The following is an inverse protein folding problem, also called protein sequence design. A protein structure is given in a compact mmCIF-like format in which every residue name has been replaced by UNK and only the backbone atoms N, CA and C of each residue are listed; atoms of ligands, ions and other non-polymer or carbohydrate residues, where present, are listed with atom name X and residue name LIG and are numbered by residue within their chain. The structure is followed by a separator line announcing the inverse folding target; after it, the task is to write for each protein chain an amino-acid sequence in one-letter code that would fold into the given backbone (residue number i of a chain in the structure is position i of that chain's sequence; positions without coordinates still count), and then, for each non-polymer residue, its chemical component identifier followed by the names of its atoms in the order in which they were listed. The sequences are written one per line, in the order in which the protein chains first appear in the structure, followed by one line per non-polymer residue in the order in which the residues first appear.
data_IF_965556656968
#
_entry.id   IF_965556656968
#
_cell.length_a   1.000
_cell.length_b   1.000
_cell.length_c   1.000
_cell.angle_alpha   90.00
_cell.angle_beta   90.00
_cell.angle_gamma   90.00
#
_symmetry.space_group_name_H-M   'P 1'
#
loop_
_entity.id
_entity.type
_entity.pdbx_description
1 polymer ?
#
# COMPACT_ATOMS: atom_id res chain seq x y z
N UNK A 1 -1.84 18.37 43.39
CA UNK A 1 -0.75 17.49 43.17
C UNK A 1 0.44 17.92 42.31
N UNK A 2 1.11 18.94 42.10
CA UNK A 2 2.16 19.76 41.02
C UNK A 2 3.53 19.46 42.04
N UNK A 3 4.05 18.95 41.47
CA UNK A 3 5.80 18.50 41.90
C UNK A 3 6.84 17.68 40.64
N UNK A 4 6.95 19.01 40.34
CA UNK A 4 8.12 19.36 39.30
C UNK A 4 8.03 19.93 38.71
N UNK A 5 8.41 21.35 38.74
CA UNK A 5 8.78 22.81 37.75
C UNK A 5 9.72 22.53 37.06
N UNK A 6 9.74 21.83 36.28
CA UNK A 6 10.43 20.88 34.77
C UNK A 6 10.17 22.31 33.61
N UNK A 7 11.26 23.03 33.03
CA UNK A 7 11.72 24.09 32.06
C UNK A 7 11.74 22.65 31.38
N UNK A 8 10.56 22.97 30.49
CA UNK A 8 10.50 22.40 28.91
C UNK A 8 11.53 23.10 27.66
N UNK A 9 12.09 24.09 28.18
CA UNK A 9 13.45 24.57 27.42
C UNK A 9 14.34 23.99 27.34
N UNK A 10 14.75 23.26 28.20
CA UNK A 10 15.85 22.98 28.37
C UNK A 10 16.47 22.05 27.37
N UNK A 11 17.64 22.54 27.15
CA UNK A 11 18.27 22.46 25.50
C UNK A 11 18.66 20.73 25.49
N UNK A 12 18.78 19.36 26.79
CA UNK A 12 18.79 18.21 26.54
C UNK A 12 17.48 17.40 26.58
N UNK A 13 16.58 18.15 26.78
CA UNK A 13 15.00 17.46 27.05
C UNK A 13 14.39 18.01 25.62
N UNK A 14 14.61 19.46 24.99
CA UNK A 14 14.34 18.93 23.83
C UNK A 14 14.92 18.07 23.00
N UNK A 15 16.82 18.13 22.94
CA UNK A 15 17.06 16.80 21.94
C UNK A 15 16.51 16.27 22.40
N UNK A 16 16.57 14.93 23.58
CA UNK A 16 15.69 13.85 23.59
C UNK A 16 14.62 13.68 23.01
N UNK A 17 13.50 14.69 23.01
CA UNK A 17 12.35 14.55 22.42
C UNK A 17 11.97 14.39 20.99
N UNK A 18 12.92 15.62 20.66
CA UNK A 18 13.18 15.46 18.79
C UNK A 18 13.52 14.32 18.76
N UNK A 19 14.22 13.86 18.93
CA UNK A 19 15.12 12.57 18.77
C UNK A 19 13.89 11.65 18.68
N UNK A 20 13.41 11.29 19.87
CA UNK A 20 12.55 10.37 19.99
C UNK A 20 11.31 10.28 19.12
N UNK A 21 10.91 11.55 18.62
CA UNK A 21 9.76 11.85 17.95
C UNK A 21 9.83 11.48 16.45
N UNK A 22 11.44 12.07 15.96
CA UNK A 22 11.76 11.91 14.76
C UNK A 22 11.93 9.80 14.50
N UNK A 23 12.71 9.17 15.35
CA UNK A 23 12.81 7.86 15.30
C UNK A 23 11.10 7.67 15.55
N UNK A 24 9.94 7.76 16.17
CA UNK A 24 8.46 7.41 16.17
C UNK A 24 8.29 7.76 14.65
N UNK A 25 8.62 8.54 14.07
CA UNK A 25 7.97 8.85 12.31
C UNK A 25 9.02 8.38 11.47
N UNK A 26 10.27 7.85 11.67
CA UNK A 26 10.52 7.11 10.61
C UNK A 26 10.98 5.68 10.79
N UNK A 27 11.10 5.20 12.20
CA UNK A 27 11.33 3.77 12.45
C UNK A 27 10.51 3.33 12.22
N UNK A 28 8.85 3.63 13.24
CA UNK A 28 8.01 3.25 13.78
C UNK A 28 6.54 3.52 12.92
N UNK A 29 6.78 4.31 12.36
CA UNK A 29 5.31 4.98 11.49
C UNK A 29 6.07 4.41 9.93
N UNK A 30 7.13 4.72 9.59
CA UNK A 30 7.84 4.70 8.19
C UNK A 30 6.95 5.38 7.26
N UNK A 31 7.43 5.35 6.36
CA UNK A 31 6.80 6.15 4.47
C UNK A 31 5.31 5.58 4.48
N UNK A 32 4.35 6.51 4.06
CA UNK A 32 3.23 5.89 3.63
C UNK A 32 3.47 5.34 2.34
N UNK A 33 2.81 3.93 2.67
CA UNK A 33 2.41 3.06 1.76
C UNK A 33 1.74 3.75 0.41
N UNK A 34 2.35 3.64 -0.49
CA UNK A 34 1.70 3.62 -1.81
C UNK A 34 0.06 3.27 -2.01
N UNK A 35 -0.36 4.52 -2.27
CA UNK A 35 -2.03 3.65 -2.65
C UNK A 35 -2.05 2.93 -3.56
N UNK A 36 -2.92 1.95 -3.26
CA UNK A 36 -2.97 0.77 -4.16
C UNK A 36 -3.24 1.03 -5.50
N UNK A 37 -2.29 1.21 -6.66
CA UNK A 37 -2.56 1.60 -8.08
C UNK A 37 -3.66 1.12 -8.64
N UNK A 38 -3.73 -0.42 -8.54
CA UNK A 38 -4.01 -1.69 -8.78
C UNK A 38 -4.70 -3.00 -8.23
N UNK A 39 -5.05 -3.88 -9.11
CA UNK A 39 -5.56 -4.84 -8.36
C UNK A 39 -4.63 -6.15 -8.73
N UNK A 40 -3.93 -5.78 -9.20
CA UNK A 40 -2.35 -7.05 -9.35
C UNK A 40 -2.68 -8.03 -8.09
N UNK A 41 -2.30 -9.13 -7.98
CA UNK A 41 -1.88 -9.85 -7.01
C UNK A 41 -0.83 -10.67 -7.05
N UNK A 42 -0.09 -11.39 -6.31
CA UNK A 42 0.49 -12.30 -6.32
C UNK A 42 0.39 -13.73 -6.94
N UNK A 43 0.93 -14.13 -8.22
CA UNK A 43 0.51 -15.74 -8.60
C UNK A 43 0.50 -16.33 -7.90
N UNK A 44 0.49 -17.69 -8.64
CA UNK A 44 0.54 -18.72 -7.75
C UNK A 44 2.13 -19.77 -7.89
N UNK A 45 2.47 -20.33 -7.17
CA UNK A 45 3.72 -20.86 -6.58
C UNK A 45 3.78 -21.91 -8.09
N UNK A 46 2.92 -22.53 -8.05
CA UNK A 46 3.08 -23.66 -9.42
C UNK A 46 3.01 -23.13 -10.63
N UNK A 47 3.97 -24.03 -11.39
CA UNK A 47 3.71 -23.46 -12.77
C UNK A 47 3.63 -24.71 -13.99
N UNK A 48 2.23 -25.17 -13.84
CA UNK A 48 1.60 -25.65 -14.68
C UNK A 48 0.72 -24.55 -15.73
N UNK A 49 0.61 -25.36 -16.56
CA UNK A 49 -0.37 -24.56 -17.35
C UNK A 49 -1.67 -23.70 -17.60
N UNK A 50 -2.26 -23.94 -16.15
CA UNK A 50 -3.41 -24.11 -15.51
C UNK A 50 -3.09 -22.71 -14.53
N UNK A 51 -2.17 -22.85 -13.74
CA UNK A 51 -1.52 -21.92 -12.50
C UNK A 51 -0.94 -20.74 -13.58
N UNK A 52 -0.30 -20.81 -14.24
CA UNK A 52 -0.11 -19.69 -15.57
C UNK A 52 -1.14 -18.91 -15.67
N UNK A 53 -1.90 -19.64 -16.61
CA UNK A 53 -3.12 -19.14 -16.93
C UNK A 53 -4.22 -18.20 -15.39
N UNK A 54 -4.07 -18.62 -14.32
CA UNK A 54 -4.74 -18.07 -12.91
C UNK A 54 -3.78 -17.09 -12.82
N UNK A 55 -2.16 -17.27 -12.99
CA UNK A 55 -0.91 -16.05 -12.69
C UNK A 55 -1.02 -14.80 -13.30
N UNK A 56 -1.41 -15.18 -14.77
CA UNK A 56 -1.21 -13.97 -15.59
C UNK A 56 -2.58 -13.26 -15.52
N UNK A 57 -3.74 -13.88 -14.91
CA UNK A 57 -5.23 -13.27 -14.37
C UNK A 57 -4.80 -12.37 -12.76
N UNK A 58 -3.96 -12.81 -12.23
CA UNK A 58 -3.88 -12.72 -10.92
C UNK A 58 -3.00 -11.44 -10.60
N UNK A 59 -2.08 -11.46 -11.96
CA UNK A 59 -1.43 -10.16 -12.42
C UNK A 59 -2.29 -9.03 -12.82
N UNK A 60 -3.36 -9.05 -13.45
CA UNK A 60 -3.76 -7.71 -14.25
C UNK A 60 -3.98 -7.02 -13.39
N UNK A 61 -3.81 -5.60 -13.57
CA UNK A 61 -4.03 -4.72 -13.22
C UNK A 61 -5.45 -4.24 -12.78
N UNK A 62 -6.43 -4.81 -13.79
CA UNK A 62 -7.80 -3.95 -13.42
C UNK A 62 -8.61 -5.34 -13.69
N UNK A 63 -8.68 -6.57 -13.94
CA UNK A 63 -9.38 -7.29 -13.88
C UNK A 63 -9.24 -8.00 -12.33
N UNK A 64 -10.71 -7.23 -12.34
CA UNK A 64 -11.18 -7.92 -10.52
C UNK A 64 -11.70 -9.68 -10.63
N UNK A 65 -11.98 -9.78 -12.06
CA UNK A 65 -12.79 -11.31 -11.50
C UNK A 65 -12.25 -12.16 -13.14
N UNK A 66 -12.16 -13.56 -13.02
CA UNK A 66 -11.63 -14.02 -13.61
C UNK A 66 -12.66 -15.58 -14.26
N UNK A 67 -13.30 -15.81 -14.97
CA UNK A 67 -13.77 -17.46 -15.20
C UNK A 67 -12.73 -18.31 -15.83
N UNK A 68 -13.20 -19.34 -15.44
CA UNK A 68 -12.02 -20.32 -16.44
C UNK A 68 -12.80 -21.72 -15.85
N UNK A 69 -13.38 -21.96 -17.59
CA UNK A 69 -14.18 -23.29 -17.58
C UNK A 69 -12.99 -24.23 -18.05
N UNK A 70 -13.16 -25.34 -16.99
CA UNK A 70 -12.34 -26.66 -16.52
C UNK A 70 -12.76 -27.47 -15.85
N UNK A 71 -12.49 -29.20 -16.08
CA UNK A 71 -12.59 -30.21 -15.15
C UNK A 71 -12.78 -29.89 -13.62
N UNK A 72 -13.45 -31.04 -12.92
CA UNK A 72 -13.55 -31.47 -11.56
C UNK A 72 -11.44 -31.34 -11.42
N UNK A 73 -11.03 -32.16 -11.92
CA UNK A 73 -9.70 -32.29 -11.28
C UNK A 73 -8.71 -30.87 -11.35
N UNK A 74 -8.75 -29.73 -12.72
CA UNK A 74 -8.19 -29.09 -12.87
C UNK A 74 -8.64 -27.97 -11.76
N UNK A 75 -9.91 -28.16 -11.44
CA UNK A 75 -10.58 -27.22 -10.30
C UNK A 75 -10.03 -27.20 -9.13
N UNK A 76 -10.10 -28.47 -8.79
CA UNK A 76 -9.42 -28.71 -7.19
C UNK A 76 -7.86 -28.29 -6.69
N UNK A 77 -7.07 -28.82 -8.31
CA UNK A 77 -5.79 -28.33 -7.88
C UNK A 77 -5.46 -26.66 -8.29
N UNK A 78 -6.39 -26.10 -8.51
CA UNK A 78 -6.40 -25.03 -8.64
C UNK A 78 -6.62 -24.06 -7.39
N UNK A 79 -8.11 -24.66 -6.83
CA UNK A 79 -8.52 -24.29 -5.36
C UNK A 79 -7.23 -24.48 -4.34
N UNK A 80 -6.79 -25.76 -4.20
CA UNK A 80 -5.44 -26.29 -3.50
C UNK A 80 -4.63 -25.31 -3.70
N UNK A 81 -4.51 -24.94 -4.74
CA UNK A 81 -3.01 -23.80 -4.78
C UNK A 81 -3.38 -22.43 -4.20
N UNK A 82 -4.84 -22.27 -4.68
CA UNK A 82 -5.00 -20.87 -3.71
C UNK A 82 -4.78 -20.34 -2.45
N UNK A 83 -5.63 -21.62 -2.39
CA UNK A 83 -5.68 -21.51 -0.70
C UNK A 83 -3.75 -21.76 -0.05
N UNK A 84 -3.25 -22.59 -0.62
CA UNK A 84 -2.11 -23.21 -0.12
C UNK A 84 -0.90 -21.87 -0.23
N UNK A 85 -1.18 -20.79 -1.31
CA UNK A 85 -0.21 -19.88 -1.53
C UNK A 85 -0.82 -18.19 -1.04
N UNK A 86 -1.99 -18.91 0.18
CA UNK A 86 -2.57 -17.85 0.62
C UNK A 86 -3.09 -16.39 -0.21
N UNK A 87 -3.39 -16.79 -1.60
CA UNK A 87 -3.68 -15.41 -2.17
C UNK A 87 -5.08 -15.09 -1.77
N UNK A 88 -4.82 -13.25 -1.57
CA UNK A 88 -5.69 -12.34 -0.96
C UNK A 88 -7.09 -12.50 -2.51
N UNK A 89 -8.02 -13.43 -2.63
CA UNK A 89 -9.15 -13.99 -3.69
C UNK A 89 -10.21 -14.55 -3.21
N UNK A 90 -11.21 -14.57 -3.68
CA UNK A 90 -12.60 -15.42 -3.32
C UNK A 90 -12.18 -16.14 -4.66
N UNK A 91 -12.62 -17.59 -4.68
CA UNK A 91 -12.79 -18.77 -5.50
C UNK A 91 -14.28 -19.76 -5.28
N UNK A 92 -14.84 -19.82 -6.58
CA UNK A 92 -16.03 -20.76 -6.45
C UNK A 92 -16.18 -21.02 -7.56
N UNK A 93 -16.58 -22.67 -7.53
CA UNK A 93 -17.09 -23.54 -9.07
C UNK A 93 -18.82 -23.05 -9.39
N UNK A 94 -18.52 -22.40 -10.26
CA UNK A 94 -20.48 -22.26 -10.81
C UNK A 94 -20.51 -23.51 -11.30
N UNK A 95 -21.53 -23.96 -11.29
CA UNK A 95 -22.14 -25.50 -11.75
C UNK A 95 -23.02 -25.32 -12.67
N UNK A 96 -23.33 -24.06 -13.51
CA UNK A 96 -24.23 -23.80 -14.77
C UNK A 96 -24.27 -23.92 -16.23
N UNK A 97 -22.71 -24.43 -16.41
CA UNK A 97 -22.04 -24.93 -17.38
C UNK A 97 -21.66 -26.10 -17.45
N UNK A 98 -21.65 -26.57 -18.31
CA UNK A 98 -20.85 -27.43 -18.76
C UNK A 98 -19.54 -27.50 -19.83
N UNK A 99 -17.94 -27.67 -19.52
CA UNK A 99 -17.51 -28.25 -17.79
C UNK A 99 -17.68 -26.95 -17.01
N UNK A 100 -17.78 -27.01 -15.92
CA UNK A 100 -18.11 -26.18 -14.73
C UNK A 100 -16.82 -25.01 -14.83
N UNK A 101 -17.53 -23.97 -14.25
CA UNK A 101 -16.57 -22.84 -14.55
C UNK A 101 -16.18 -22.14 -13.20
N UNK A 102 -14.66 -22.59 -12.85
CA UNK A 102 -13.68 -22.14 -11.61
C UNK A 102 -14.02 -20.16 -12.23
N UNK A 103 -14.33 -19.52 -10.89
CA UNK A 103 -14.65 -18.16 -10.55
C UNK A 103 -13.70 -17.69 -9.48
N UNK A 104 -12.69 -16.73 -10.00
CA UNK A 104 -11.70 -16.17 -9.08
C UNK A 104 -11.84 -14.50 -9.22
N UNK A 105 -11.78 -14.23 -7.73
CA UNK A 105 -12.25 -12.84 -8.11
C UNK A 105 -11.63 -11.94 -6.63
N UNK A 106 -10.48 -11.39 -6.83
CA UNK A 106 -9.48 -10.92 -6.12
C UNK A 106 -10.06 -9.93 -5.07
N UNK A 107 -10.01 -10.17 -3.64
CA UNK A 107 -10.69 -9.85 -2.50
C UNK A 107 -10.17 -8.57 -1.41
N UNK A 108 -8.49 -8.84 -1.96
CA UNK A 108 -7.40 -7.93 -1.14
C UNK A 108 -6.63 -7.65 -2.11
N UNK A 109 -6.39 -5.77 -1.85
CA UNK A 109 -5.05 -5.70 -2.98
C UNK A 109 -4.27 -5.38 -1.45
N UNK A 110 -3.26 -6.47 -1.19
CA UNK A 110 -1.70 -6.34 -0.26
C UNK A 110 -1.52 -5.18 -0.02
N UNK A 111 -1.36 -3.74 -1.17
CA UNK A 111 -1.41 -2.22 -0.79
C UNK A 111 -2.43 -2.28 -0.19
N UNK A 112 -3.78 -2.52 0.21
CA UNK A 112 -4.74 -2.07 1.13
C UNK A 112 -4.43 -2.07 2.48
N UNK A 113 -3.97 -3.56 2.75
CA UNK A 113 -3.69 -4.19 3.84
C UNK A 113 -2.75 -3.12 4.46
N UNK A 114 -1.75 -2.88 3.64
CA UNK A 114 -0.45 -2.21 4.26
C UNK A 114 -0.99 -0.95 4.63
N UNK A 115 -1.68 -0.39 4.34
CA UNK A 115 -2.57 1.19 3.99
C UNK A 115 -2.88 1.03 5.08
N UNK A 116 -3.85 -0.28 5.60
CA UNK A 116 -4.38 -0.08 6.80
C UNK A 116 -3.71 -0.05 8.12
N UNK A 117 -2.74 -1.32 7.83
CA UNK A 117 -1.93 -0.99 9.30
C UNK A 117 -0.98 0.18 9.54
N UNK A 118 -0.90 0.78 8.48
CA UNK A 118 0.31 2.26 8.49
C UNK A 118 -0.88 3.06 8.85
N UNK A 119 -1.69 3.48 8.56
CA UNK A 119 -3.09 4.09 9.13
C UNK A 119 -3.29 3.90 10.57
N UNK A 120 -3.18 2.56 10.89
CA UNK A 120 -3.61 2.23 12.49
C UNK A 120 -2.20 2.55 13.31
N UNK A 121 -1.28 2.45 12.89
CA UNK A 121 -0.08 2.69 13.65
C UNK A 121 0.10 4.40 13.42
N UNK A 122 -0.37 5.29 12.35
CA UNK A 122 -0.50 6.52 12.59
C UNK A 122 -1.81 6.93 14.12
N UNK A 123 -2.66 6.42 13.80
CA UNK A 123 -3.80 6.81 14.65
C UNK A 123 -3.35 6.47 15.91
N UNK A 124 -2.60 5.58 16.42
CA UNK A 124 -2.02 5.42 17.70
C UNK A 124 -0.99 6.46 18.32
N UNK A 125 0.04 6.35 17.38
CA UNK A 125 1.09 8.17 17.31
C UNK A 125 0.19 8.99 17.95
N UNK A 126 -0.93 9.51 16.79
CA UNK A 126 -1.52 10.59 16.64
C UNK A 126 -2.26 10.85 18.74
N UNK A 127 -2.66 9.55 18.95
CA UNK A 127 -3.60 9.38 20.19
C UNK A 127 -2.82 9.46 21.47
N UNK A 128 -1.14 9.36 21.52
CA UNK A 128 -0.46 9.20 22.08
C UNK A 128 0.55 10.82 22.42
N UNK A 129 0.33 11.17 21.18
CA UNK A 129 0.89 12.76 21.15
C UNK A 129 0.12 13.33 21.64
N UNK A 130 -1.79 13.43 21.07
CA UNK A 130 -2.77 14.26 21.63
C UNK A 130 -2.91 14.33 23.13
N UNK A 131 -2.06 13.48 23.97
CA UNK A 131 -2.14 13.81 25.22
C UNK A 131 -1.20 15.37 25.86
N UNK A 132 -0.39 15.53 24.93
CA UNK A 132 0.72 16.60 25.12
C UNK A 132 -0.41 17.64 24.96
N UNK A 133 -0.38 19.11 25.50
CA UNK A 133 -0.68 20.79 24.94
C UNK A 133 -0.07 20.69 24.20
N UNK A 134 -0.45 21.34 23.22
CA UNK A 134 0.25 21.59 21.74
C UNK A 134 1.20 22.60 21.88
N UNK A 135 1.32 23.53 22.97
CA UNK A 135 2.12 24.67 23.53
C UNK A 135 3.39 23.69 24.16
N UNK A 136 3.45 22.68 24.90
CA UNK A 136 4.34 22.14 25.55
C UNK A 136 4.96 21.30 24.33
N UNK A 137 4.21 20.94 23.33
CA UNK A 137 4.84 20.00 21.98
C UNK A 137 5.55 20.84 21.29
N UNK A 138 5.62 22.05 20.77
CA UNK A 138 6.21 22.77 19.82
C UNK A 138 7.13 23.33 21.30
N UNK A 139 7.18 23.74 22.44
CA UNK A 139 8.63 24.07 22.87
C UNK A 139 9.71 23.20 23.45
N UNK A 140 8.91 21.73 23.41
CA UNK A 140 9.66 20.54 23.64
C UNK A 140 10.40 20.20 22.10
N UNK A 141 9.63 20.23 21.04
CA UNK A 141 10.47 20.43 19.75
C UNK A 141 11.17 21.14 19.77
N UNK A 142 11.10 22.32 20.10
CA UNK A 142 11.96 23.55 19.77
C UNK A 142 13.08 23.72 18.64
N UNK A 143 14.01 23.79 18.62
CA UNK A 143 14.78 23.89 16.74
C UNK A 143 14.00 22.96 15.61
N UNK A 144 14.07 21.63 16.49
CA UNK A 144 13.60 20.94 15.12
C UNK A 144 12.40 20.61 15.31
N UNK A 145 11.55 21.86 15.30
CA UNK A 145 9.80 21.66 14.98
C UNK A 145 9.72 21.59 12.63
N UNK A 146 11.01 21.91 12.44
CA UNK A 146 10.92 22.20 10.98
C UNK A 146 11.27 20.95 10.16
N UNK A 147 12.45 20.44 11.11
CA UNK A 147 12.99 18.88 10.78
C UNK A 147 11.71 17.96 10.78
N UNK A 148 11.29 18.51 11.91
CA UNK A 148 9.69 17.23 11.63
C UNK A 148 8.60 17.45 11.05
N UNK A 149 8.42 18.54 10.46
CA UNK A 149 7.53 19.21 9.18
C UNK A 149 7.92 18.51 8.15
N UNK A 150 9.45 18.37 7.77
CA UNK A 150 9.86 18.16 6.53
C UNK A 150 10.26 16.82 6.49
N UNK A 151 10.07 15.76 7.29
CA UNK A 151 9.79 14.61 7.10
C UNK A 151 8.97 14.30 6.93
N UNK A 152 7.45 15.04 7.76
CA UNK A 152 6.03 14.79 7.26
C UNK A 152 5.86 15.07 5.91
N UNK A 153 6.40 16.00 5.01
CA UNK A 153 6.24 16.28 3.81
C UNK A 153 7.15 15.33 3.01
N UNK A 154 7.97 15.13 3.01
CA UNK A 154 8.64 13.43 2.44
C UNK A 154 8.41 12.86 2.54
N UNK A 155 7.14 12.01 4.08
CA UNK A 155 6.23 11.19 3.66
C UNK A 155 5.43 11.08 2.73
N UNK A 156 4.98 12.23 2.52
CA UNK A 156 3.78 11.95 1.52
C UNK A 156 4.20 11.98 0.13
N UNK A 157 5.12 12.77 -0.40
CA UNK A 157 5.89 12.57 -1.65
C UNK A 157 6.59 11.22 -2.49
N UNK A 158 6.57 10.49 -1.33
CA UNK A 158 7.32 9.30 -1.98
C UNK A 158 6.13 8.39 -2.52
N UNK A 159 4.62 8.53 -2.59
CA UNK A 159 3.98 7.64 -2.88
C UNK A 159 3.91 7.72 -4.49
N UNK A 160 4.87 8.51 -5.10
CA UNK A 160 4.66 8.97 -6.25
C UNK A 160 5.78 8.14 -7.19
N UNK A 161 6.82 7.78 -6.80
CA UNK A 161 7.96 7.67 -7.57
C UNK A 161 8.38 6.08 -7.48
N UNK A 162 7.58 5.41 -8.06
CA UNK A 162 8.18 4.38 -9.18
C UNK A 162 7.35 3.22 -10.08
N UNK A 163 7.52 4.56 -11.48
CA UNK A 163 7.24 3.77 -12.09
C UNK A 163 8.44 4.59 -13.29
N UNK A 164 9.40 4.57 -13.59
CA UNK A 164 10.83 4.51 -14.78
C UNK A 164 11.56 3.55 -14.42
N UNK A 165 11.67 1.87 -14.40
CA UNK A 165 12.24 1.38 -15.28
C UNK A 165 12.10 1.07 -16.65
N UNK A 166 12.89 1.47 -17.55
CA UNK A 166 12.71 1.35 -19.10
C UNK A 166 12.94 -0.05 -19.66
N UNK A 167 12.15 -0.40 -19.99
CA UNK A 167 12.54 -1.23 -21.47
C UNK A 167 12.35 -1.29 -22.76
N UNK A 168 13.30 -0.55 -23.89
CA UNK A 168 13.14 -1.41 -24.83
C UNK A 168 12.24 -1.28 -25.76
N UNK A 169 12.34 0.42 -26.47
CA UNK A 169 12.10 0.34 -28.09
C UNK A 169 11.91 -0.72 -29.14
N UNK A 170 11.04 -1.15 -29.62
CA UNK A 170 10.20 -1.32 -30.81
C UNK A 170 9.49 -1.07 -31.71
N UNK A 171 9.25 -0.15 -33.06
CA UNK A 171 8.60 0.94 -33.67
C UNK A 171 7.32 0.32 -34.45
N UNK A 172 6.20 0.58 -34.43
CA UNK A 172 5.52 1.45 -35.88
C UNK A 172 3.82 1.41 -35.29
N UNK A 173 3.12 2.15 -36.05
CA UNK A 173 3.37 3.40 -36.31
C UNK A 173 2.06 4.21 -36.24
N UNK A 174 1.55 5.20 -36.72
CA UNK A 174 0.63 6.21 -37.19
C UNK A 174 -0.57 6.12 -36.13
N UNK A 175 -1.25 7.37 -35.62
CA UNK A 175 -2.26 8.21 -36.71
C UNK A 175 -2.06 9.61 -34.56
N UNK A 176 -2.09 10.82 -35.72
CA UNK A 176 -2.87 11.19 -35.40
C UNK A 176 -2.92 12.01 -33.29
N UNK A 177 -1.79 13.55 -33.28
CA UNK A 177 -2.29 14.39 -32.20
C UNK A 177 -3.25 15.08 -32.24
N UNK A 178 -3.54 15.28 -31.21
CA UNK A 178 -5.00 16.36 -30.55
C UNK A 178 -4.14 16.81 -28.90
N UNK A 179 -3.87 17.84 -28.85
CA UNK A 179 -3.60 18.49 -27.64
C UNK A 179 -5.01 19.07 -27.69
N UNK A 180 -6.04 19.10 -25.97
CA UNK A 180 -6.50 19.98 -25.84
C UNK A 180 -5.94 20.26 -24.37
N UNK A 181 -5.54 21.48 -24.49
CA UNK A 181 -5.45 23.29 -23.56
C UNK A 181 -6.58 23.24 -22.80
N UNK A 182 -6.61 23.05 -21.67
CA UNK A 182 -8.06 23.73 -20.76
C UNK A 182 -7.84 24.20 -19.36
N UNK A 183 -6.28 25.77 -20.30
CA UNK A 183 -6.56 26.45 -19.23
C UNK A 183 -7.69 27.61 -19.76
N UNK A 184 -8.76 27.65 -19.27
CA UNK A 184 -9.77 28.88 -19.90
C UNK A 184 -10.46 29.27 -19.13
N UNK A 185 -10.48 30.14 -18.26
CA UNK A 185 -12.23 31.24 -17.19
C UNK A 185 -12.29 30.26 -15.91
#
# INVERSE_FOLDING_TARGET
MERNNISLTTPAYQKFFSTLILSVLDRYLGPEPAKPANWSVPGLSCNCGDCQRVTAFLAHPTQMSGKFPMNKERRHHIHNRLDGDHVGCTHQSERNTNPHTLVITKTTRPQELKLQKWLKRLDQVVEQLSQFKAEHFATLLGPDVERVKQLGKRQKGQGNLSHRLAVGEKRRADAACDVIDLTSD
#
